data_IF_085354382105
#
_entry.id   IF_085354382105
#
_cell.length_a   1.000
_cell.length_b   1.000
_cell.length_c   1.000
_cell.angle_alpha   90.00
_cell.angle_beta   90.00
_cell.angle_gamma   90.00
#
_symmetry.space_group_name_H-M   'P 1'
#
loop_
_entity.id
_entity.type
_entity.pdbx_description
1 polymer ?
#
# COMPACT_ATOMS: atom_id res chain seq x y z
N UNK A 1 -18.22 5.31 -2.62
CA UNK A 1 -16.77 5.62 -3.42
C UNK A 1 -16.03 3.55 -3.49
N UNK A 2 -15.86 3.66 -4.45
CA UNK A 2 -15.02 2.51 -4.72
C UNK A 2 -13.47 2.92 -4.55
N UNK A 3 -12.71 1.84 -4.11
CA UNK A 3 -10.99 1.95 -4.25
C UNK A 3 -10.62 0.72 -4.43
N UNK A 4 -9.50 0.71 -5.53
CA UNK A 4 -9.26 -0.64 -5.92
C UNK A 4 -7.55 -0.16 -4.92
N UNK A 5 -7.23 -1.28 -3.87
CA UNK A 5 -6.01 -1.52 -3.52
C UNK A 5 -5.00 -2.77 -3.77
N UNK A 6 -3.91 -2.50 -4.43
CA UNK A 6 -2.77 -3.40 -5.38
C UNK A 6 -2.11 -3.62 -4.33
N UNK A 7 -1.82 -4.66 -3.94
CA UNK A 7 -0.52 -5.16 -3.52
C UNK A 7 -0.15 -6.53 -2.73
N UNK A 8 1.10 -7.26 -2.18
CA UNK A 8 0.76 -8.36 -1.49
C UNK A 8 -0.02 -8.01 -0.13
N UNK A 9 -0.80 -9.21 -0.03
CA UNK A 9 -1.43 -9.09 1.09
C UNK A 9 -1.64 -10.45 1.92
N UNK A 10 -1.21 -11.48 1.22
CA UNK A 10 -1.13 -12.85 1.81
C UNK A 10 0.76 -13.31 1.86
N UNK A 11 1.80 -12.73 1.87
CA UNK A 11 3.00 -12.70 2.49
C UNK A 11 3.07 -12.56 3.33
N UNK A 12 4.36 -12.85 4.42
CA UNK A 12 5.49 -12.16 5.70
C UNK A 12 6.16 -11.56 5.50
N UNK A 13 6.20 -10.37 3.85
CA UNK A 13 6.86 -9.31 4.22
C UNK A 13 6.30 -8.16 4.75
N UNK A 14 6.90 -7.25 5.46
CA UNK A 14 6.68 -5.97 5.60
C UNK A 14 5.94 -5.23 5.11
N UNK A 15 5.96 -5.47 3.39
CA UNK A 15 4.93 -5.10 2.50
C UNK A 15 3.44 -6.05 2.84
N UNK A 16 3.24 -6.78 2.74
CA UNK A 16 2.60 -7.88 2.74
C UNK A 16 1.60 -7.15 4.53
N UNK A 17 2.24 -7.40 5.70
CA UNK A 17 1.99 -6.72 7.01
C UNK A 17 0.94 -4.98 6.55
N UNK A 18 1.99 -4.42 6.10
CA UNK A 18 1.52 -2.89 6.14
C UNK A 18 -0.04 -2.85 5.04
N UNK A 19 0.09 -3.56 3.85
CA UNK A 19 -1.06 -4.11 3.05
C UNK A 19 -2.04 -4.15 3.63
N UNK A 20 -2.32 -5.21 4.64
CA UNK A 20 -3.29 -5.80 5.41
C UNK A 20 -4.01 -4.78 6.56
N UNK A 21 -2.72 -4.51 7.01
CA UNK A 21 -3.54 -3.35 8.02
C UNK A 21 -4.12 -1.99 7.25
N UNK A 22 -3.65 -1.24 6.19
CA UNK A 22 -3.95 -0.54 5.33
C UNK A 22 -5.66 -0.98 4.87
N UNK A 23 -5.62 -2.16 4.33
CA UNK A 23 -6.87 -2.23 3.64
C UNK A 23 -7.99 -2.50 4.75
N UNK A 24 -7.43 -2.86 5.99
CA UNK A 24 -8.47 -3.03 6.88
C UNK A 24 -9.04 -1.65 7.61
N UNK A 25 -8.41 -0.85 7.63
CA UNK A 25 -8.14 0.35 7.80
C UNK A 25 -9.39 1.41 7.31
N UNK A 26 -9.24 1.37 5.79
CA UNK A 26 -9.67 1.91 4.63
C UNK A 26 -11.53 1.38 5.00
N UNK A 27 -11.12 -0.24 5.14
CA UNK A 27 -12.48 -0.81 5.45
C UNK A 27 -13.11 -0.37 6.27
N UNK A 28 -12.84 -0.30 7.75
CA UNK A 28 -12.97 0.05 8.60
C UNK A 28 -13.48 1.59 8.97
N UNK A 29 -13.21 2.26 7.83
CA UNK A 29 -13.32 3.83 7.86
C UNK A 29 -14.87 3.62 6.38
N UNK A 30 -15.65 2.58 6.25
CA UNK A 30 -16.42 2.88 5.67
C UNK A 30 -15.72 3.33 3.47
N UNK A 31 -15.13 2.31 3.84
CA UNK A 31 -14.54 2.72 1.99
C UNK A 31 -14.85 1.51 1.56
N UNK A 32 -15.30 1.03 0.71
CA UNK A 32 -15.56 -0.09 0.02
C UNK A 32 -13.91 0.17 -1.21
N UNK A 33 -13.60 -0.98 -0.30
CA UNK A 33 -12.22 -2.14 -0.82
C UNK A 33 -12.29 -2.94 -1.45
N UNK A 34 -12.17 -2.66 -2.90
CA UNK A 34 -11.69 -3.91 -3.72
C UNK A 34 -10.37 -4.36 -3.60
N UNK A 35 -9.71 -5.24 -3.37
CA UNK A 35 -8.48 -5.49 -2.86
C UNK A 35 -7.74 -6.49 -4.28
N UNK A 36 -6.91 -6.32 -4.70
CA UNK A 36 -6.00 -7.08 -5.56
C UNK A 36 -4.89 -7.66 -5.40
N UNK A 37 -4.84 -8.52 -5.06
CA UNK A 37 -3.45 -9.37 -4.20
C UNK A 37 -2.04 -9.53 -5.41
N UNK A 38 -0.74 -8.94 -5.26
CA UNK A 38 0.01 -9.79 -5.86
C UNK A 38 0.97 -10.65 -4.88
N UNK A 39 1.67 -11.91 -5.58
CA UNK A 39 1.97 -12.45 -5.06
C UNK A 39 3.56 -12.47 -5.23
N UNK A 40 4.07 -12.43 -3.60
CA UNK A 40 6.16 -12.20 -3.57
C UNK A 40 6.36 -13.55 -3.53
N UNK A 41 5.55 -14.46 -2.68
CA UNK A 41 5.95 -16.05 -2.37
C UNK A 41 4.82 -16.93 -2.56
N UNK A 42 5.62 -18.12 -2.75
CA UNK A 42 4.09 -19.49 -2.80
C UNK A 42 3.94 -19.70 -1.28
N UNK A 43 4.02 -19.49 -0.27
CA UNK A 43 3.49 -19.61 0.92
C UNK A 43 2.06 -19.19 1.55
N UNK A 44 1.42 -20.20 1.75
CA UNK A 44 -0.11 -19.55 1.90
C UNK A 44 0.09 -19.55 3.30
N UNK A 45 -0.11 -18.71 4.31
CA UNK A 45 -0.04 -18.10 5.38
C UNK A 45 -1.33 -17.53 5.93
N UNK A 46 -1.65 -18.64 7.28
CA UNK A 46 -2.78 -18.07 8.26
C UNK A 46 -2.30 -16.21 8.85
N UNK A 47 -3.39 -15.66 8.58
CA UNK A 47 -3.01 -14.42 9.22
C UNK A 47 -4.11 -13.90 10.07
N UNK A 48 -5.12 -14.91 10.54
CA UNK A 48 -6.43 -14.71 11.53
C UNK A 48 -7.32 -13.98 11.02
N UNK A 49 -8.02 -13.32 11.56
CA UNK A 49 -8.88 -11.93 11.51
C UNK A 49 -8.89 -11.29 10.25
N UNK A 50 -7.35 -11.09 10.09
CA UNK A 50 -6.97 -10.12 8.80
C UNK A 50 -6.82 -10.79 7.76
N UNK A 51 -6.35 -11.77 7.60
CA UNK A 51 -6.50 -12.96 6.60
C UNK A 51 -7.94 -13.13 5.90
N UNK A 52 -8.60 -13.41 7.25
CA UNK A 52 -10.26 -13.69 6.41
C UNK A 52 -11.04 -12.29 6.12
N UNK A 53 -10.70 -11.57 6.34
CA UNK A 53 -11.00 -10.55 5.79
C UNK A 53 -10.02 -9.84 4.18
N UNK A 54 -8.70 -9.79 4.02
CA UNK A 54 -8.60 -9.88 3.20
C UNK A 54 -9.28 -11.18 1.85
N UNK A 55 -9.18 -12.10 2.32
CA UNK A 55 -10.19 -13.42 1.43
C UNK A 55 -11.48 -12.79 0.65
N UNK A 56 -11.92 -12.08 1.95
CA UNK A 56 -13.24 -11.77 1.45
C UNK A 56 -13.22 -9.96 0.62
N UNK A 57 -12.33 -9.79 0.45
CA UNK A 57 -12.30 -8.11 -0.18
C UNK A 57 -11.31 -8.44 -1.45
N UNK A 58 -10.78 -9.45 -1.77
CA UNK A 58 -10.42 -10.06 -2.72
C UNK A 58 -10.96 -10.15 -3.51
N UNK A 59 -11.15 -9.20 -4.95
CA UNK A 59 -12.20 -9.85 -5.88
C UNK A 59 -11.45 -9.42 -7.38
N UNK A 60 -11.45 -10.38 -8.44
CA UNK A 60 -11.37 -10.16 -9.52
C UNK A 60 -11.53 -9.04 -10.51
N UNK A 61 -12.81 -8.41 -10.13
CA UNK A 61 -13.53 -7.45 -10.82
C UNK A 61 -14.25 -6.55 -9.81
N UNK A 62 -14.52 -5.37 -10.18
CA UNK A 62 -15.08 -4.46 -9.66
C UNK A 62 -14.87 -2.71 -10.26
N UNK A 63 -16.00 -2.18 -10.53
CA UNK A 63 -15.98 -0.70 -10.81
C UNK A 63 -14.97 0.08 -9.61
N UNK A 64 -13.98 0.88 -10.02
CA UNK A 64 -13.27 1.71 -9.28
C UNK A 64 -12.94 2.79 -10.08
N UNK A 65 -12.33 4.33 -9.46
CA UNK A 65 -11.67 5.62 -10.31
C UNK A 65 -10.64 5.18 -9.62
N UNK A 66 -10.07 4.97 -8.16
CA UNK A 66 -8.85 5.32 -7.87
C UNK A 66 -8.58 3.33 -7.42
N UNK A 67 -7.02 4.03 -8.01
CA UNK A 67 -6.53 2.72 -8.09
C UNK A 67 -4.87 3.07 -7.00
N UNK A 68 -5.01 2.35 -5.88
CA UNK A 68 -3.84 2.26 -5.00
C UNK A 68 -2.91 1.26 -4.64
N UNK A 69 -1.58 1.37 -5.56
CA UNK A 69 -0.65 0.31 -5.73
C UNK A 69 0.54 0.47 -4.38
N UNK A 70 0.39 -0.46 -3.77
CA UNK A 70 1.43 -0.80 -2.90
C UNK A 70 2.31 -1.75 -2.82
N UNK A 71 3.14 -1.68 -3.54
CA UNK A 71 4.28 -2.44 -4.38
C UNK A 71 5.63 -2.10 -4.26
N UNK A 72 6.65 -2.29 -4.71
CA UNK A 72 8.11 -2.35 -4.82
C UNK A 72 7.53 -0.91 -6.39
N UNK A 73 7.98 0.68 -6.55
CA UNK A 73 7.59 1.20 -7.36
C UNK A 73 8.15 1.23 -8.69
N UNK A 74 9.52 0.51 -8.83
CA UNK A 74 9.95 -0.29 -10.25
C UNK A 74 8.63 -1.34 -11.07
N UNK A 75 7.84 -1.81 -10.16
CA UNK A 75 6.86 -2.53 -10.84
C UNK A 75 5.16 -2.02 -11.22
N UNK A 76 5.15 -0.61 -10.46
CA UNK A 76 4.32 0.04 -10.77
C UNK A 76 3.67 0.39 -12.40
N UNK A 77 4.58 0.76 -13.42
CA UNK A 77 4.33 0.87 -14.57
C UNK A 77 3.26 -0.75 -15.34
N UNK A 78 3.61 -1.67 -14.83
CA UNK A 78 2.77 -2.98 -14.87
C UNK A 78 1.55 -2.80 -14.18
N UNK A 79 1.02 -2.17 -13.72
CA UNK A 79 -0.27 -2.33 -12.70
C UNK A 79 -1.10 -0.79 -13.57
N UNK A 80 -0.82 0.24 -14.13
CA UNK A 80 -1.77 0.94 -14.78
C UNK A 80 -2.43 0.81 -15.55
N UNK A 81 -3.56 1.46 -15.23
CA UNK A 81 -4.94 1.18 -16.10
C UNK A 81 -5.35 2.47 -16.42
N UNK A 82 -6.08 2.84 -17.71
CA UNK A 82 -6.63 4.06 -18.39
C UNK A 82 -7.59 5.00 -17.59
N UNK A 83 -7.84 5.93 -17.18
CA UNK A 83 -8.69 7.18 -17.03
C UNK A 83 -9.09 6.41 -15.51
N UNK A 84 -7.39 5.98 -14.78
CA UNK A 84 -8.17 5.57 -13.22
C UNK A 84 -7.28 7.06 -12.32
N UNK A 85 -7.59 7.33 -11.07
CA UNK A 85 -6.54 7.75 -10.19
C UNK A 85 -5.39 7.11 -9.67
N UNK A 86 -4.04 7.18 -10.08
CA UNK A 86 -3.01 6.43 -9.34
C UNK A 86 -2.63 6.47 -7.92
N UNK A 87 -2.57 6.37 -6.63
CA UNK A 87 -2.18 6.59 -5.86
C UNK A 87 -0.62 5.37 -5.68
N UNK A 88 0.49 6.00 -5.60
CA UNK A 88 1.49 5.02 -5.28
C UNK A 88 1.92 5.50 -3.53
N UNK A 89 1.25 4.13 -2.77
CA UNK A 89 1.88 3.91 -1.09
C UNK A 89 3.09 3.57 -1.03
N UNK A 90 4.16 4.47 -0.73
CA UNK A 90 5.80 4.01 -0.56
C UNK A 90 6.50 4.47 0.76
N UNK A 91 7.59 3.71 1.33
CA UNK A 91 7.61 4.11 2.28
C UNK A 91 9.56 3.58 1.97
N UNK A 92 10.54 4.46 2.17
CA UNK A 92 11.98 4.24 2.03
C UNK A 92 12.49 4.37 3.41
N UNK A 93 13.73 3.42 3.32
CA UNK A 93 14.24 3.79 4.93
C UNK A 93 15.76 4.36 5.14
N UNK A 94 16.32 4.88 3.81
CA UNK A 94 17.44 5.95 4.17
C UNK A 94 16.76 7.46 2.95
N UNK A 95 18.07 8.09 2.68
CA UNK A 95 17.63 8.75 2.58
C UNK A 95 17.65 9.57 0.99
N UNK A 96 18.28 8.33 0.20
CA UNK A 96 17.84 8.81 -1.04
C UNK A 96 17.24 7.35 -1.77
N UNK A 97 16.42 7.29 -2.68
CA UNK A 97 15.84 6.42 -3.53
C UNK A 97 16.45 6.30 -4.97
N UNK A 98 16.12 4.56 -5.23
CA UNK A 98 16.85 4.50 -6.61
C UNK A 98 16.38 5.01 -7.41
N UNK A 99 16.81 5.42 -8.75
CA UNK A 99 16.46 5.80 -10.17
C UNK A 99 15.12 5.32 -10.18
N UNK A 100 14.72 3.68 -10.01
CA UNK A 100 13.84 2.81 -11.15
C UNK A 100 12.81 3.27 -10.27
N UNK A 101 12.93 3.58 -8.86
CA UNK A 101 11.85 4.04 -7.71
C UNK A 101 11.39 5.43 -8.36
N UNK A 102 12.27 5.78 -8.41
CA UNK A 102 11.86 7.43 -8.86
C UNK A 102 10.94 7.69 -10.21
N UNK A 103 11.05 6.84 -10.91
CA UNK A 103 10.81 6.58 -12.67
C UNK A 103 9.23 6.02 -12.14
N UNK A 104 8.99 4.87 -11.14
CA UNK A 104 8.11 4.67 -10.84
C UNK A 104 7.01 5.33 -9.84
N UNK A 105 7.18 6.20 -8.99
CA UNK A 105 7.14 6.88 -8.53
C UNK A 105 6.14 8.10 -9.31
N UNK A 106 6.97 9.01 -10.23
CA UNK A 106 6.42 9.94 -11.23
C UNK A 106 5.04 9.58 -12.18
N UNK A 107 4.94 8.35 -11.92
CA UNK A 107 3.90 7.57 -13.26
C UNK A 107 2.73 7.74 -12.29
N UNK A 108 2.72 8.37 -10.96
CA UNK A 108 1.90 8.51 -10.10
C UNK A 108 1.23 9.65 -9.90
N UNK A 109 -0.16 10.05 -9.93
CA UNK A 109 -0.99 11.42 -9.64
C UNK A 109 -0.35 12.06 -8.13
N UNK A 110 -0.56 10.26 -7.81
CA UNK A 110 -0.29 11.00 -5.87
C UNK A 110 0.71 9.87 -5.39
N UNK A 111 1.71 10.57 -4.32
CA UNK A 111 2.22 9.80 -3.62
C UNK A 111 2.03 9.73 -2.19
N UNK A 112 1.72 8.48 -1.85
CA UNK A 112 1.60 8.07 0.00
C UNK A 112 2.66 8.19 0.91
N UNK A 113 3.27 8.54 1.64
CA UNK A 113 4.45 7.73 2.76
C UNK A 113 4.16 8.28 4.37
N UNK A 114 4.91 7.56 4.59
CA UNK A 114 4.87 7.66 6.44
C UNK A 114 5.17 8.70 7.28
N UNK A 115 6.03 9.66 6.78
CA UNK A 115 6.91 10.54 7.29
C UNK A 115 7.33 11.61 6.22
N UNK A 116 8.09 12.69 7.13
CA UNK A 116 8.82 13.80 6.39
C UNK A 116 10.14 12.92 6.05
N UNK A 117 11.01 12.50 6.90
CA UNK A 117 12.14 11.99 6.17
C UNK A 117 12.08 10.80 4.77
N UNK A 118 10.59 10.36 4.86
CA UNK A 118 10.21 9.55 3.63
C UNK A 118 10.21 10.58 2.46
N UNK A 119 9.36 11.39 3.25
CA UNK A 119 9.02 12.39 1.48
C UNK A 119 10.35 13.32 0.89
N UNK A 120 11.42 13.59 2.18
CA UNK A 120 12.56 14.22 1.93
C UNK A 120 13.39 13.15 0.86
N UNK A 121 13.26 11.71 1.22
CA UNK A 121 14.66 11.17 0.38
C UNK A 121 13.83 10.53 -0.76
N UNK A 122 12.19 10.29 -1.18
CA UNK A 122 11.60 10.31 -2.67
C UNK A 122 11.96 12.16 -2.95
N UNK A 123 11.75 13.09 -2.35
CA UNK A 123 12.16 14.34 -3.46
C UNK A 123 13.73 13.81 -3.80
N UNK A 124 14.97 13.40 -2.74
CA UNK A 124 16.06 13.76 -3.03
C UNK A 124 16.42 13.02 -4.29
N UNK A 125 15.28 11.57 -4.45
CA UNK A 125 15.92 11.00 -5.82
C UNK A 125 14.69 11.80 -7.26
N UNK A 126 14.48 12.41 -7.02
CA UNK A 126 14.20 13.37 -8.75
C UNK A 126 12.43 13.03 -8.75
N UNK A 127 11.74 12.82 -7.71
CA UNK A 127 10.46 12.50 -7.98
C UNK A 127 9.68 13.91 -7.55
N UNK A 128 8.97 14.32 -8.51
CA UNK A 128 8.17 15.49 -9.02
C UNK A 128 6.18 15.38 -8.74
N UNK A 129 6.09 14.20 -8.56
CA UNK A 129 4.53 13.42 -8.11
C UNK A 129 4.44 14.27 -6.99
N UNK A 130 3.24 15.21 -6.98
CA UNK A 130 2.66 15.39 -5.27
C UNK A 130 2.80 14.20 -3.98
N UNK A 131 3.16 14.31 -2.86
CA UNK A 131 3.40 14.07 -1.69
C UNK A 131 2.51 14.17 -0.47
N UNK A 132 1.62 12.69 0.19
CA UNK A 132 1.08 13.58 1.01
C UNK A 132 1.70 12.39 2.07
N UNK A 133 1.72 13.44 3.55
CA UNK A 133 2.27 12.23 4.83
C UNK A 133 1.28 11.36 5.50
N UNK A 134 0.75 10.11 5.06
CA UNK A 134 0.25 9.56 6.17
C UNK A 134 0.80 8.41 6.92
N UNK A 135 0.72 8.57 8.07
CA UNK A 135 1.34 7.25 8.99
C UNK A 135 0.78 5.96 8.53
N UNK A 136 1.91 5.19 8.94
CA UNK A 136 1.17 3.94 8.73
C UNK A 136 0.16 3.28 9.59
N UNK A 137 -0.90 2.35 8.98
CA UNK A 137 -1.98 1.85 9.67
C UNK A 137 -1.40 0.97 10.40
N UNK A 138 -1.72 1.13 11.56
CA UNK A 138 -1.96 -0.19 12.88
C UNK A 138 -2.73 -0.53 13.76
N UNK A 139 -2.86 -1.93 13.99
CA UNK A 139 -3.90 -2.37 14.59
C UNK A 139 -4.13 -1.66 16.69
N UNK A 140 -4.16 -1.27 17.06
CA UNK A 140 -4.44 -0.22 18.22
C UNK A 140 -4.40 -0.98 19.36
N UNK A 141 -5.41 -2.13 19.10
CA UNK A 141 -5.48 -3.03 20.31
C UNK A 141 -4.34 -4.14 20.67
N UNK A 142 -3.48 -3.79 20.89
CA UNK A 142 -2.71 -4.25 21.92
C UNK A 142 -2.70 -3.98 23.35
N UNK A 143 -3.72 -5.00 23.96
CA UNK A 143 -3.76 -5.07 25.21
C UNK A 143 -2.44 -5.04 25.75
N UNK A 144 -1.39 -4.26 26.01
CA UNK A 144 -0.08 -4.65 26.99
C UNK A 144 -0.53 -5.21 28.27
N UNK A 145 0.23 -6.24 28.64
CA UNK A 145 0.09 -6.82 29.94
C UNK A 145 0.60 -5.99 31.24
N UNK A 146 0.24 -5.86 31.91
CA UNK A 146 0.05 -4.55 32.84
C UNK A 146 0.89 -4.92 34.16
N UNK A 147 2.22 -5.50 33.51
CA UNK A 147 3.57 -5.62 34.01
C UNK A 147 4.76 -5.69 33.10
N UNK A 148 5.27 -4.78 33.22
CA UNK A 148 7.00 -4.62 33.56
C UNK A 148 7.45 -3.55 34.91
#
# INVERSE_FOLDING_TARGET
>A
MNVCYHGPLFDYSGYGEANRHAVAALHEAGVNVIAKAVTYSLESSDFGDLGALMDKLVVNEGDYKIKILHTTPDQYHKHLEAEKYHIGHFFWETDKIPEEFARGLNLMDEIWTGSVANRDAIVAGGVNTPIKIYPQATQTKREWPEKY
#
